data_IF_674583712771
#
_entry.id   IF_674583712771
#
_cell.length_a   1.000
_cell.length_b   1.000
_cell.length_c   1.000
_cell.angle_alpha   90.00
_cell.angle_beta   90.00
_cell.angle_gamma   90.00
#
_symmetry.space_group_name_H-M   'P 1'
#
loop_
_entity.id
_entity.type
_entity.pdbx_description
1 polymer ?
#
# COMPACT_ATOMS: atom_id res chain seq x y z
N UNK A 1 8.19 7.13 11.72
CA UNK A 1 7.85 5.15 11.52
C UNK A 1 8.34 4.90 10.62
N UNK A 2 9.40 4.19 10.41
CA UNK A 2 10.65 2.95 9.68
C UNK A 2 9.49 1.94 9.28
N UNK A 3 9.31 1.09 8.82
CA UNK A 3 9.18 -0.20 7.84
C UNK A 3 10.74 -0.99 7.84
N UNK A 4 10.86 -2.02 8.98
CA UNK A 4 11.65 -2.95 9.37
C UNK A 4 12.61 -2.22 10.46
N UNK A 5 12.33 -1.09 10.63
CA UNK A 5 13.47 -0.25 11.39
C UNK A 5 13.99 -1.14 12.83
N UNK A 6 13.59 -2.70 13.14
CA UNK A 6 13.99 -3.48 14.23
C UNK A 6 14.91 -3.87 13.85
N UNK A 7 15.41 -4.37 12.62
CA UNK A 7 16.32 -5.10 11.86
C UNK A 7 17.12 -5.12 11.01
N UNK A 8 16.77 -3.43 10.27
CA UNK A 8 17.83 -2.92 9.25
C UNK A 8 18.96 -2.39 9.97
N UNK A 9 20.42 -2.81 9.25
CA UNK A 9 22.39 -2.25 9.35
C UNK A 9 22.42 -1.03 9.15
N UNK A 10 21.21 -0.33 7.96
CA UNK A 10 21.36 0.62 7.40
C UNK A 10 20.25 1.52 7.27
N UNK A 11 19.67 2.99 7.59
CA UNK A 11 18.62 3.83 7.21
C UNK A 11 19.01 4.62 5.77
N UNK A 12 18.43 4.66 4.54
CA UNK A 12 18.30 6.01 3.78
C UNK A 12 17.13 6.70 4.67
N UNK A 13 18.13 8.04 4.68
CA UNK A 13 17.61 9.33 4.79
C UNK A 13 17.68 10.37 4.71
N UNK A 14 16.82 10.93 4.20
CA UNK A 14 16.84 12.34 3.84
C UNK A 14 17.02 13.52 5.15
N UNK A 15 17.95 14.39 5.14
CA UNK A 15 18.97 15.77 5.27
C UNK A 15 18.69 16.46 5.27
N UNK A 16 18.38 17.23 6.17
CA UNK A 16 18.32 18.79 5.48
C UNK A 16 19.95 19.53 6.14
N UNK A 17 20.80 19.71 5.02
CA UNK A 17 22.48 20.22 4.93
C UNK A 17 22.22 21.40 5.09
N UNK A 18 21.18 22.11 5.71
CA UNK A 18 20.99 23.74 5.49
C UNK A 18 20.77 24.41 4.25
N UNK A 19 21.39 24.17 3.04
CA UNK A 19 21.15 24.68 2.00
C UNK A 19 20.33 23.63 0.99
N UNK A 20 19.64 22.71 1.67
CA UNK A 20 19.03 21.68 0.87
C UNK A 20 18.56 20.79 1.44
N UNK A 21 18.16 19.04 0.85
CA UNK A 21 18.03 18.11 1.17
C UNK A 21 19.09 17.16 0.74
N UNK A 22 20.01 16.54 1.55
CA UNK A 22 20.90 15.71 1.41
C UNK A 22 20.27 13.74 1.63
N UNK A 23 20.46 12.85 0.86
CA UNK A 23 20.34 11.60 1.09
C UNK A 23 21.77 10.74 1.97
N UNK A 24 21.20 10.16 3.11
CA UNK A 24 22.70 9.77 3.68
C UNK A 24 22.29 8.37 4.09
N UNK A 25 23.21 7.31 4.03
CA UNK A 25 22.76 5.98 4.24
C UNK A 25 23.78 5.67 5.69
N UNK A 26 22.62 6.01 6.93
CA UNK A 26 23.22 6.19 8.17
C UNK A 26 23.52 4.57 8.29
N UNK A 27 24.56 4.04 8.91
CA UNK A 27 24.36 2.70 9.96
C UNK A 27 23.93 2.48 10.93
N UNK A 28 23.58 1.91 11.48
CA UNK A 28 23.27 1.28 12.94
C UNK A 28 24.34 1.28 13.73
N UNK A 29 23.86 2.44 14.78
CA UNK A 29 25.66 2.89 15.70
C UNK A 29 25.08 3.54 16.79
N UNK A 30 25.52 3.71 18.08
CA UNK A 30 25.02 4.27 19.38
C UNK A 30 24.27 5.37 19.26
N UNK A 31 23.88 6.16 17.99
CA UNK A 31 24.04 7.57 17.88
C UNK A 31 22.11 7.28 17.12
N UNK A 32 22.09 6.23 16.67
CA UNK A 32 21.14 5.38 16.44
C UNK A 32 20.16 4.56 17.34
N UNK A 33 18.67 5.01 17.75
CA UNK A 33 17.86 4.07 18.16
C UNK A 33 16.24 4.05 17.92
N UNK A 34 16.14 2.99 18.38
CA UNK A 34 14.92 2.37 17.58
C UNK A 34 13.98 1.80 18.84
N UNK A 35 12.73 2.33 18.69
CA UNK A 35 11.59 1.70 19.40
C UNK A 35 10.51 0.91 18.51
N UNK A 36 10.43 -0.20 18.95
CA UNK A 36 9.44 -1.16 18.03
C UNK A 36 7.66 -0.23 18.26
N UNK A 37 7.47 -0.31 16.97
CA UNK A 37 5.93 0.00 16.87
C UNK A 37 5.09 -1.07 16.25
N UNK A 38 3.76 -1.57 16.89
CA UNK A 38 2.98 -2.41 16.80
C UNK A 38 1.86 -1.80 15.66
N UNK A 39 1.90 -1.44 14.38
CA UNK A 39 1.13 -0.77 13.37
C UNK A 39 -0.11 -2.29 13.21
N UNK A 40 -1.16 -1.52 12.97
CA UNK A 40 -2.79 -2.02 12.56
C UNK A 40 -2.49 -3.20 11.20
N UNK A 41 -1.50 -2.35 9.83
CA UNK A 41 -1.84 -3.20 8.71
C UNK A 41 -1.06 -4.43 9.01
N UNK A 42 0.44 -4.19 9.87
CA UNK A 42 0.98 -5.64 9.67
C UNK A 42 1.62 -5.66 11.13
N UNK A 43 1.58 -7.13 11.82
CA UNK A 43 2.31 -7.38 13.11
C UNK A 43 3.63 -7.86 12.70
N UNK A 44 4.44 -8.32 11.44
CA UNK A 44 5.32 -9.16 11.45
C UNK A 44 6.50 -7.49 10.32
N UNK A 45 5.81 -6.65 9.86
CA UNK A 45 6.58 -5.42 9.48
C UNK A 45 8.25 -4.99 9.82
N UNK A 46 8.04 -5.11 11.40
CA UNK A 46 9.24 -4.43 11.95
C UNK A 46 9.31 -3.49 12.40
N UNK A 47 8.27 -2.65 12.13
CA UNK A 47 8.02 -1.17 12.64
C UNK A 47 8.58 -0.24 13.11
N UNK A 48 9.31 0.37 13.36
CA UNK A 48 9.86 1.28 14.65
C UNK A 48 9.96 2.77 14.51
N UNK A 49 9.86 3.33 15.36
CA UNK A 49 10.41 4.88 15.40
C UNK A 49 12.00 4.99 15.33
N UNK A 50 12.46 5.41 14.88
CA UNK A 50 13.74 5.68 14.85
C UNK A 50 14.05 6.83 15.19
N UNK A 51 15.23 7.11 16.37
CA UNK A 51 15.65 8.32 16.92
C UNK A 51 17.41 8.58 16.36
N UNK A 52 17.59 9.72 15.61
CA UNK A 52 18.85 9.91 15.21
C UNK A 52 19.55 11.13 16.35
N UNK A 53 20.09 10.44 17.05
CA UNK A 53 21.05 11.47 18.12
C UNK A 53 22.82 11.45 18.03
N UNK A 54 23.28 12.32 17.53
CA UNK A 54 24.38 12.68 17.05
C UNK A 54 25.44 11.63 16.33
N UNK A 55 24.39 10.48 15.59
CA UNK A 55 24.85 9.94 14.74
C UNK A 55 25.92 10.16 13.83
N UNK A 56 27.18 9.74 14.10
CA UNK A 56 28.28 9.94 12.78
C UNK A 56 28.07 9.45 11.57
N UNK A 57 28.32 9.87 10.48
CA UNK A 57 28.11 8.97 9.22
C UNK A 57 29.28 9.42 8.41
N UNK A 58 29.81 8.49 7.82
CA UNK A 58 30.64 8.62 6.95
C UNK A 58 30.51 9.88 5.57
N UNK A 59 31.66 10.57 4.79
CA UNK A 59 31.10 11.28 4.02
C UNK A 59 30.98 10.82 3.10
N UNK A 60 31.63 9.50 2.60
CA UNK A 60 31.40 8.58 1.49
C UNK A 60 30.19 7.88 1.26
N UNK A 61 29.27 8.48 2.93
CA UNK A 61 27.90 7.36 2.66
C UNK A 61 26.50 8.56 1.71
N UNK A 62 27.29 9.91 1.59
CA UNK A 62 26.60 10.43 0.44
C UNK A 62 25.75 9.92 -0.72
N UNK A 63 24.32 9.67 -0.36
CA UNK A 63 23.67 9.17 -1.86
C UNK A 63 23.44 10.06 -2.75
N UNK A 64 24.11 9.89 -3.78
CA UNK A 64 23.83 11.19 -4.88
C UNK A 64 24.60 11.97 -4.39
N UNK A 65 23.96 13.49 -4.75
CA UNK A 65 24.22 14.98 -4.94
C UNK A 65 24.26 15.65 -3.79
N UNK A 66 25.07 16.47 -2.74
CA UNK A 66 24.74 17.13 -2.02
C UNK A 66 23.66 18.08 -2.40
N UNK A 67 22.54 18.32 -1.58
CA UNK A 67 21.28 18.83 -1.25
C UNK A 67 20.84 18.78 -2.93
N UNK A 68 20.56 17.75 -3.48
CA UNK A 68 20.26 17.05 -4.58
C UNK A 68 19.57 15.83 -4.19
N UNK A 69 18.80 15.83 -2.77
CA UNK A 69 18.73 14.42 -2.25
C UNK A 69 16.79 14.66 -2.78
N UNK A 70 16.48 15.88 -3.08
CA UNK A 70 14.72 15.50 -3.51
C UNK A 70 14.70 14.58 -4.95
N UNK A 71 15.55 15.07 -5.46
CA UNK A 71 15.42 14.27 -6.70
C UNK A 71 15.74 12.73 -7.00
N UNK A 72 16.52 12.75 -5.64
CA UNK A 72 16.73 11.00 -5.77
C UNK A 72 15.33 10.58 -4.84
N UNK A 73 14.76 10.94 -3.46
CA UNK A 73 13.58 10.41 -2.90
C UNK A 73 12.34 10.24 -3.63
N UNK A 74 12.64 10.99 -4.83
CA UNK A 74 11.18 11.14 -6.07
C UNK A 74 11.09 10.17 -7.11
N UNK A 75 12.65 9.90 -7.66
CA UNK A 75 12.67 8.83 -8.41
C UNK A 75 13.02 7.55 -8.02
N UNK A 76 12.78 7.11 -6.85
CA UNK A 76 12.64 6.09 -5.86
C UNK A 76 11.17 5.87 -5.59
N UNK A 77 10.56 6.92 -5.16
CA UNK A 77 8.97 6.74 -5.03
C UNK A 77 8.32 6.44 -6.23
N UNK A 78 8.50 6.92 -6.83
CA UNK A 78 7.77 6.05 -8.78
C UNK A 78 8.06 4.70 -8.76
N UNK A 79 9.16 3.72 -8.51
CA UNK A 79 9.33 2.64 -8.40
C UNK A 79 8.61 2.03 -7.19
N UNK A 80 8.13 2.20 -6.14
CA UNK A 80 7.69 1.93 -4.88
C UNK A 80 6.32 2.45 -5.24
N UNK A 81 5.49 3.70 -5.83
CA UNK A 81 4.46 3.67 -5.92
C UNK A 81 3.46 2.17 -7.15
N UNK A 82 4.77 1.99 -7.92
CA UNK A 82 3.86 0.84 -9.00
C UNK A 82 4.30 -0.26 -8.48
N UNK A 83 5.14 -0.73 -7.55
CA UNK A 83 5.39 -1.90 -6.78
C UNK A 83 3.82 -1.56 -5.59
N UNK A 84 3.15 -1.28 -5.18
CA UNK A 84 1.60 -0.65 -4.66
C UNK A 84 0.83 -0.71 -5.00
N UNK A 85 0.77 -0.49 -6.19
CA UNK A 85 -0.26 -0.21 -7.40
C UNK A 85 -0.39 -1.99 -8.23
N UNK A 86 0.77 -2.60 -8.53
CA UNK A 86 0.73 -4.14 -8.46
C UNK A 86 0.14 -4.94 -7.34
N UNK A 87 0.72 -4.68 -6.38
CA UNK A 87 0.20 -5.32 -4.93
C UNK A 87 -1.46 -5.11 -4.69
N UNK A 88 -1.46 -3.89 -4.88
CA UNK A 88 -3.19 -3.35 -4.76
C UNK A 88 -4.63 -3.99 -5.86
N UNK A 89 -3.68 -3.89 -6.93
CA UNK A 89 -5.02 -4.49 -8.16
C UNK A 89 -4.70 -6.21 -8.19
N UNK A 90 -3.65 -6.88 -7.32
CA UNK A 90 -3.92 -8.15 -7.13
C UNK A 90 -4.49 -8.47 -6.27
N UNK A 91 -4.26 -7.53 -4.67
CA UNK A 91 -5.22 -8.02 -4.32
C UNK A 91 -6.77 -8.09 -4.69
N UNK A 92 -7.12 -7.14 -4.88
CA UNK A 92 -8.91 -6.39 -5.23
C UNK A 92 -9.31 -7.41 -6.40
N UNK A 93 -8.08 -7.92 -7.39
CA UNK A 93 -8.65 -9.13 -7.85
C UNK A 93 -9.16 -10.17 -6.85
N UNK A 94 -8.18 -10.92 -6.50
CA UNK A 94 -8.25 -11.91 -5.25
C UNK A 94 -10.02 -11.66 -4.98
N UNK A 95 -10.09 -10.56 -4.15
CA UNK A 95 -11.25 -10.23 -3.54
C UNK A 95 -12.96 -10.41 -3.98
N UNK A 96 -12.53 -9.86 -5.43
CA UNK A 96 -13.45 -10.03 -6.34
C UNK A 96 -13.67 -11.55 -6.97
N UNK A 97 -12.42 -12.50 -6.48
CA UNK A 97 -12.68 -13.82 -7.33
C UNK A 97 -13.96 -14.61 -6.08
N UNK A 98 -13.13 -14.43 -4.63
CA UNK A 98 -13.76 -14.57 -3.31
C UNK A 98 -15.24 -14.49 -3.84
N UNK A 99 -15.47 -13.40 -3.60
CA UNK A 99 -17.40 -12.88 -3.92
C UNK A 99 -17.75 -13.25 -5.14
N UNK A 100 -17.02 -13.92 -6.10
CA UNK A 100 -17.78 -14.81 -6.97
C UNK A 100 -17.77 -16.15 -6.31
N UNK A 101 -17.04 -16.66 -5.79
CA UNK A 101 -17.08 -17.73 -5.46
C UNK A 101 -18.34 -18.13 -4.84
N UNK A 102 -18.36 -17.11 -3.63
CA UNK A 102 -19.50 -17.12 -2.73
C UNK A 102 -21.04 -17.19 -3.18
N UNK A 103 -21.05 -16.07 -4.01
CA UNK A 103 -22.21 -15.94 -4.62
C UNK A 103 -22.93 -17.07 -5.28
N UNK A 104 -22.49 -17.96 -5.78
CA UNK A 104 -22.89 -19.19 -6.88
C UNK A 104 -23.36 -20.07 -5.85
N UNK A 105 -22.54 -20.22 -4.29
CA UNK A 105 -22.63 -20.99 -3.03
C UNK A 105 -23.73 -20.67 -2.38
N UNK A 106 -24.20 -19.35 -2.20
CA UNK A 106 -25.05 -18.96 -0.95
C UNK A 106 -26.56 -19.44 -1.88
N UNK A 107 -27.67 -19.37 -1.00
CA UNK A 107 -28.80 -19.15 -1.17
C UNK A 107 -29.27 -18.90 -0.27
N UNK A 108 -29.88 -18.04 -0.64
CA UNK A 108 -30.51 -16.86 0.11
C UNK A 108 -32.54 -16.75 -0.28
N UNK A 109 -33.33 -16.70 0.31
CA UNK A 109 -34.52 -16.58 0.01
C UNK A 109 -35.13 -18.01 -1.20
N UNK A 110 -34.35 -19.24 -0.85
CA UNK A 110 -35.26 -20.55 -2.03
C UNK A 110 -33.61 -19.41 -3.14
N UNK A 111 -33.43 -18.92 -3.55
CA UNK A 111 -32.46 -18.58 -4.66
C UNK A 111 -31.00 -18.49 -4.42
N UNK A 112 -29.71 -18.45 -5.70
CA UNK A 112 -28.89 -17.71 -5.01
C UNK A 112 -28.99 -16.73 -5.01
N UNK A 113 -27.44 -16.15 -4.56
CA UNK A 113 -27.07 -14.71 -4.30
C UNK A 113 -27.48 -14.00 -5.47
N UNK A 114 -26.37 -14.58 -6.30
CA UNK A 114 -26.42 -13.73 -7.93
C UNK A 114 -27.60 -13.59 -8.77
N UNK A 115 -28.62 -14.51 -8.44
CA UNK A 115 -29.75 -14.11 -8.87
C UNK A 115 -30.89 -13.24 -8.49
N UNK A 116 -30.20 -12.61 -7.56
CA UNK A 116 -30.60 -10.70 -7.26
C UNK A 116 -29.89 -9.80 -7.79
N UNK A 117 -31.14 -8.99 -8.84
CA UNK A 117 -30.28 -7.99 -9.33
C UNK A 117 -29.73 -6.80 -8.59
N UNK A 118 -30.11 -6.23 -7.22
CA UNK A 118 -28.76 -5.51 -6.39
C UNK A 118 -28.08 -6.45 -6.08
N UNK A 119 -27.85 -7.23 -5.72
CA UNK A 119 -26.65 -7.85 -5.54
C UNK A 119 -25.40 -7.86 -6.90
N UNK A 120 -25.85 -8.85 -8.57
CA UNK A 120 -25.23 -8.26 -9.22
C UNK A 120 -24.56 -7.10 -9.77
N UNK A 121 -25.52 -5.77 -9.64
CA UNK A 121 -24.79 -4.50 -9.78
C UNK A 121 -23.45 -4.63 -9.10
N UNK A 122 -23.33 -4.97 -8.06
CA UNK A 122 -22.38 -4.67 -6.96
C UNK A 122 -21.15 -5.08 -7.62
N UNK A 123 -20.93 -6.24 -7.75
CA UNK A 123 -20.09 -7.16 -8.62
C UNK A 123 -19.74 -6.54 -10.25
N UNK A 124 -20.50 -6.27 -10.41
CA UNK A 124 -20.48 -5.68 -12.18
C UNK A 124 -19.76 -4.43 -11.99
N UNK A 125 -20.17 -3.75 -11.02
CA UNK A 125 -19.25 -2.10 -10.52
C UNK A 125 -17.63 -2.86 -10.25
N UNK A 126 -17.78 -3.71 -9.20
CA UNK A 126 -16.25 -4.38 -8.73
C UNK A 126 -15.52 -4.55 -9.62
N UNK A 127 -16.09 -5.57 -10.69
CA UNK A 127 -14.85 -6.10 -11.65
C UNK A 127 -14.49 -4.59 -13.02
N UNK A 128 -15.89 -3.88 -12.70
CA UNK A 128 -15.46 -2.95 -13.96
C UNK A 128 -14.26 -2.08 -13.44
N UNK A 129 -13.94 -1.70 -12.08
CA UNK A 129 -13.30 -0.95 -11.52
C UNK A 129 -11.80 -1.65 -11.31
N UNK A 130 -11.61 -2.95 -11.33
CA UNK A 130 -10.75 -3.79 -11.09
C UNK A 130 -9.92 -3.88 -12.64
N UNK A 131 -10.78 -4.25 -13.54
CA UNK A 131 -10.53 -4.24 -14.58
C UNK A 131 -9.81 -2.87 -15.36
N UNK A 132 -10.58 -2.06 -14.89
CA UNK A 132 -10.13 -0.11 -15.21
C UNK A 132 -8.59 -0.33 -15.02
N UNK A 133 -8.70 -0.32 -13.45
CA UNK A 133 -7.36 -0.42 -12.58
C UNK A 133 -6.23 -1.51 -13.07
N UNK A 134 -6.41 -2.32 -13.79
CA UNK A 134 -5.26 -3.40 -14.75
C UNK A 134 -5.07 -3.30 -16.09
N UNK A 135 -6.19 -2.71 -16.51
CA UNK A 135 -5.72 -2.07 -17.97
C UNK A 135 -4.92 -0.65 -18.12
N UNK A 136 -4.81 -0.11 -16.61
CA UNK A 136 -3.88 1.02 -17.05
C UNK A 136 -2.96 0.80 -16.08
N UNK A 137 -2.71 0.07 -15.15
CA UNK A 137 -1.19 -0.81 -15.01
C UNK A 137 -0.62 -1.37 -16.25
N UNK A 138 -1.81 -2.03 -17.10
CA UNK A 138 -0.56 -3.11 -18.01
C UNK A 138 0.18 -1.38 -19.17
N UNK A 139 -0.77 -0.70 -19.65
CA UNK A 139 -0.42 0.79 -20.30
C UNK A 139 0.69 1.01 -19.30
N UNK A 140 1.00 1.45 -18.08
CA UNK A 140 2.45 2.04 -17.90
C UNK A 140 3.41 1.05 -17.80
N UNK A 141 3.14 -0.13 -17.38
CA UNK A 141 3.93 -1.16 -17.43
C UNK A 141 4.88 -1.36 -18.84
N UNK A 142 4.05 -0.92 -20.14
CA UNK A 142 4.06 -1.13 -20.96
C UNK A 142 5.44 0.22 -21.16
N UNK A 143 4.82 1.47 -20.98
CA UNK A 143 5.80 2.47 -21.48
C UNK A 143 7.20 2.35 -20.41
N UNK A 144 7.19 1.91 -18.77
CA UNK A 144 8.33 1.42 -18.17
C UNK A 144 9.30 0.51 -18.70
N UNK A 145 8.67 -0.24 -19.03
CA UNK A 145 9.35 -1.25 -20.08
C UNK A 145 10.19 -0.71 -21.37
N UNK A 146 9.68 0.30 -21.85
CA UNK A 146 10.18 1.06 -23.13
C UNK A 146 11.39 2.51 -22.78
N UNK A 147 10.99 2.77 -21.83
CA UNK A 147 11.49 4.02 -20.93
C UNK A 147 12.98 3.67 -19.90
N UNK A 148 13.86 5.00 -20.23
CA UNK A 148 14.96 4.48 -19.18
C UNK A 148 14.45 5.21 -17.96
N UNK A 149 15.47 4.63 -16.98
CA UNK A 149 14.72 5.13 -15.36
C UNK A 149 15.12 6.17 -15.62
N UNK A 150 15.64 7.54 -15.80
CA UNK A 150 15.64 8.60 -16.16
C UNK A 150 14.32 9.41 -16.72
N UNK A 151 13.76 8.76 -17.71
CA UNK A 151 12.70 8.92 -18.71
C UNK A 151 11.42 9.00 -17.61
N UNK A 152 11.51 7.47 -17.15
CA UNK A 152 10.44 7.13 -15.75
C UNK A 152 10.36 8.06 -15.09
N UNK A 153 10.97 8.66 -14.26
CA UNK A 153 11.28 9.49 -13.41
C UNK A 153 10.61 11.03 -13.84
N UNK A 154 11.00 11.59 -14.93
CA UNK A 154 10.76 12.59 -15.08
C UNK A 154 9.23 12.86 -15.82
N UNK A 155 8.86 11.57 -16.93
CA UNK A 155 7.70 11.51 -17.02
C UNK A 155 6.24 11.06 -16.42
N UNK A 156 7.01 9.79 -15.85
CA UNK A 156 5.51 9.00 -15.17
C UNK A 156 5.32 9.09 -13.48
N UNK A 157 6.02 10.19 -13.49
CA UNK A 157 6.14 10.45 -11.72
C UNK A 157 4.52 10.34 -11.33
N UNK A 158 3.78 11.76 -11.92
CA UNK A 158 2.25 12.41 -11.88
C UNK A 158 1.46 11.00 -11.84
N UNK A 159 1.83 10.32 -12.94
CA UNK A 159 0.44 9.30 -13.50
C UNK A 159 0.55 8.40 -12.77
N UNK A 160 2.05 7.40 -12.31
CA UNK A 160 1.55 7.06 -11.16
C UNK A 160 1.02 7.01 -9.53
N UNK A 161 1.54 8.47 -9.48
CA UNK A 161 0.88 8.92 -8.08
C UNK A 161 -0.40 8.50 -8.37
N UNK A 162 -1.32 9.12 -9.88
CA UNK A 162 -2.80 9.46 -9.68
C UNK A 162 -3.33 7.73 -9.73
N UNK A 163 -2.49 7.01 -10.51
CA UNK A 163 -3.00 5.53 -10.54
C UNK A 163 -2.99 4.90 -9.21
N UNK A 164 -2.10 5.22 -8.20
CA UNK A 164 -1.75 4.77 -6.62
C UNK A 164 -3.18 4.94 -5.86
N UNK A 165 -3.14 6.36 -5.99
CA UNK A 165 -4.71 6.83 -5.11
C UNK A 165 -5.63 6.48 -6.09
N UNK A 166 -5.99 6.09 -7.42
CA UNK A 166 -7.13 5.25 -7.62
C UNK A 166 -7.35 3.59 -7.36
N UNK A 167 -5.80 3.23 -7.04
CA UNK A 167 -6.03 1.77 -6.50
C UNK A 167 -6.38 1.97 -5.17
N UNK A 168 -5.58 2.54 -4.28
CA UNK A 168 -6.13 2.77 -3.08
C UNK A 168 -7.65 2.68 -2.48
N UNK A 169 -8.56 3.80 -3.93
CA UNK A 169 -9.40 4.05 -3.46
C UNK A 169 -10.50 2.48 -3.90
N UNK A 170 -9.93 2.51 -5.22
CA UNK A 170 -10.98 1.09 -5.39
C UNK A 170 -10.21 -0.37 -4.74
N UNK A 171 -9.51 -0.56 -3.60
CA UNK A 171 -9.01 -1.24 -2.65
C UNK A 171 -10.59 -1.29 -1.34
N UNK A 172 -10.51 0.06 -1.52
CA UNK A 172 -11.60 0.11 -0.17
C UNK A 172 -13.09 0.02 -0.64
N UNK A 173 -13.32 0.47 -1.96
CA UNK A 173 -14.52 0.27 -2.54
C UNK A 173 -15.16 -1.02 -2.46
N UNK A 174 -13.84 -1.89 -2.59
CA UNK A 174 -14.53 -3.41 -2.63
C UNK A 174 -14.16 -3.92 -1.11
N UNK A 175 -13.12 -3.56 -0.65
CA UNK A 175 -12.73 -3.95 0.78
C UNK A 175 -14.83 -3.99 1.05
N UNK A 176 -15.07 -2.93 1.18
CA UNK A 176 -16.81 -2.32 1.71
C UNK A 176 -18.26 -3.44 1.23
N UNK A 177 -17.90 -3.17 -0.42
CA UNK A 177 -18.73 -4.13 -1.18
C UNK A 177 -18.57 -5.70 -0.48
N UNK A 178 -17.18 -6.23 -0.45
CA UNK A 178 -17.20 -7.40 -0.05
C UNK A 178 -17.85 -7.67 1.21
N UNK A 179 -17.64 -7.04 2.43
CA UNK A 179 -17.83 -6.83 3.86
C UNK A 179 -19.55 -7.47 3.57
N UNK A 180 -20.23 -6.53 2.97
CA UNK A 180 -21.75 -6.43 2.46
C UNK A 180 -22.24 -7.88 1.55
N UNK A 181 -21.63 -8.20 0.47
CA UNK A 181 -21.03 -9.46 -0.09
C UNK A 181 -21.15 -10.84 1.09
N UNK A 182 -20.31 -10.93 1.90
CA UNK A 182 -20.48 -12.13 2.40
C UNK A 182 -20.92 -11.66 4.15
N UNK A 183 -21.88 -10.80 4.11
CA UNK A 183 -22.56 -10.73 5.20
C UNK A 183 -21.63 -10.86 7.16
N UNK A 184 -22.58 -11.19 7.69
CA UNK A 184 -21.63 -11.84 9.01
C UNK A 184 -20.62 -12.71 8.79
N UNK A 185 -20.41 -13.09 7.72
CA UNK A 185 -19.49 -14.54 7.38
C UNK A 185 -18.22 -13.68 7.36
N UNK A 186 -18.41 -12.39 6.69
CA UNK A 186 -16.86 -11.24 6.80
C UNK A 186 -16.56 -10.60 8.01
N UNK A 187 -17.54 -11.06 8.75
CA UNK A 187 -16.72 -10.76 10.34
C UNK A 187 -15.99 -11.80 11.48
N UNK A 188 -15.85 -12.93 10.96
CA UNK A 188 -15.61 -14.26 11.17
C UNK A 188 -14.52 -14.61 10.75
N UNK A 189 -13.07 -15.32 11.49
CA UNK A 189 -11.67 -15.46 10.81
C UNK A 189 -11.43 -16.41 10.22
N UNK A 190 -12.46 -16.81 10.12
CA UNK A 190 -12.57 -18.10 9.17
C UNK A 190 -12.29 -18.51 7.48
N UNK A 191 -12.25 -16.92 6.96
CA UNK A 191 -12.54 -17.02 5.65
C UNK A 191 -11.82 -17.04 4.37
N UNK A 192 -10.51 -15.96 5.81
CA UNK A 192 -9.72 -15.59 4.47
C UNK A 192 -8.44 -16.36 5.13
N UNK A 193 -7.47 -16.67 4.18
CA UNK A 193 -6.12 -16.57 3.87
C UNK A 193 -5.12 -15.29 3.79
N UNK A 194 -6.12 -14.48 3.62
CA UNK A 194 -5.21 -12.98 3.23
C UNK A 194 -5.80 -12.17 4.01
N UNK A 195 -4.52 -11.03 4.81
CA UNK A 195 -4.52 -10.25 5.62
C UNK A 195 -5.14 -8.66 4.86
N UNK A 196 -5.75 -8.82 3.92
CA UNK A 196 -5.47 -7.97 2.74
C UNK A 196 -7.10 -6.66 3.39
N UNK A 197 -7.94 -7.01 3.68
CA UNK A 197 -9.16 -6.67 4.00
C UNK A 197 -9.29 -5.62 4.83
N UNK A 198 -8.49 -7.10 6.33
CA UNK A 198 -8.21 -5.72 7.76
C UNK A 198 -7.21 -4.96 7.54
N UNK A 199 -6.35 -4.57 6.83
CA UNK A 199 -5.49 -3.54 6.86
C UNK A 199 -6.14 -2.29 6.09
N UNK A 200 -7.40 -2.54 5.10
CA UNK A 200 -7.94 -2.00 4.30
C UNK A 200 -8.88 -0.95 5.40
N UNK A 201 -9.76 -1.91 6.02
CA UNK A 201 -10.63 -1.31 6.96
C UNK A 201 -10.38 -0.93 8.05
N UNK A 202 -8.99 -0.99 8.66
CA UNK A 202 -8.46 -0.64 10.00
C UNK A 202 -7.73 0.43 9.37
N UNK A 203 -7.44 1.24 8.46
CA UNK A 203 -7.02 2.15 7.72
C UNK A 203 -8.20 3.43 7.99
N UNK A 204 -9.58 3.16 8.28
CA UNK A 204 -10.68 3.79 7.96
C UNK A 204 -10.84 4.06 9.78
N UNK A 205 -10.70 3.49 10.61
CA UNK A 205 -11.54 3.49 11.64
C UNK A 205 -10.23 4.30 12.68
N UNK A 206 -10.31 5.89 12.97
CA UNK A 206 -9.65 6.27 14.01
C UNK A 206 -10.76 6.39 15.38
N UNK A 207 -10.12 5.49 16.40
CA UNK A 207 -9.94 6.01 17.69
C UNK A 207 -10.74 6.86 18.29
N UNK A 208 -12.33 6.51 18.17
CA UNK A 208 -13.44 7.17 18.80
C UNK A 208 -14.33 6.58 19.76
N UNK A 209 -14.26 4.97 19.80
CA UNK A 209 -15.04 3.98 20.54
C UNK A 209 -14.15 3.70 22.32
N UNK A 210 -13.05 4.07 22.77
CA UNK A 210 -12.93 3.20 23.70
C UNK A 210 -12.56 4.19 24.88
N UNK A 211 -13.41 5.31 25.34
CA UNK A 211 -13.27 6.60 26.24
C UNK A 211 -14.43 6.63 26.91
N UNK A 212 -15.89 6.00 26.12
CA UNK A 212 -17.10 6.13 27.01
C UNK A 212 -17.76 4.46 27.04
N UNK A 213 -16.74 3.84 28.80
CA UNK A 213 -16.99 3.04 29.63
C UNK A 213 -16.21 2.55 30.71
#
# INVERSE_FOLDING_TARGET
MITNGQYVDYFITGCNTGRGFSVLLIPRSEGVTTKSIKPSYSATAGTAYGQFDKAMVPVDHLFGEEHQGFTVIMSNFNNERFAMICGSIRGARGIVEECLKWWYQRIVFKRRLVDQPAIRSKLAKMIARVEAAQAWLEQFTEQMVRMSYMEQATHLGGHLALLKSFTTRVAHELADEAVNIFGGRALIQLVWEGDFIRSSSEAGDEEVSKSML
#
